data_IF_636986725002
#
_entry.id   IF_636986725002
#
_cell.length_a   1.000
_cell.length_b   1.000
_cell.length_c   1.000
_cell.angle_alpha   90.00
_cell.angle_beta   90.00
_cell.angle_gamma   90.00
#
_symmetry.space_group_name_H-M   'P 1'
#
loop_
_entity.id
_entity.type
_entity.pdbx_description
1 polymer ?
#
# COMPACT_ATOMS: atom_id res chain seq x y z
N UNK A 1 -28.80 77.42 22.20
CA UNK A 1 -28.28 75.71 22.62
C UNK A 1 -29.38 75.47 21.50
N UNK A 2 -29.34 74.68 20.37
CA UNK A 2 -30.19 74.25 19.43
C UNK A 2 -29.72 72.86 19.87
N UNK A 3 -31.14 71.99 20.08
CA UNK A 3 -31.46 70.47 20.09
C UNK A 3 -31.51 70.06 18.64
N UNK A 4 -30.41 69.09 18.12
CA UNK A 4 -30.87 68.46 16.86
C UNK A 4 -31.32 67.55 16.75
N UNK A 5 -32.26 67.03 16.64
CA UNK A 5 -33.13 66.20 16.59
C UNK A 5 -32.79 64.99 15.04
N UNK A 6 -32.46 63.56 15.50
CA UNK A 6 -31.84 62.97 14.97
C UNK A 6 -32.75 61.96 14.13
N UNK A 7 -33.32 62.10 12.86
CA UNK A 7 -33.64 61.10 12.29
C UNK A 7 -33.48 59.70 12.25
N UNK A 8 -34.29 58.82 12.11
CA UNK A 8 -33.57 56.83 12.47
C UNK A 8 -34.08 56.66 10.62
N UNK A 9 -32.88 55.97 10.73
CA UNK A 9 -32.58 55.65 8.87
C UNK A 9 -33.66 54.56 9.00
N UNK A 10 -33.72 53.86 7.49
CA UNK A 10 -34.69 53.09 7.34
C UNK A 10 -34.17 51.60 6.91
N UNK A 11 -34.26 50.86 8.12
CA UNK A 11 -33.90 49.60 7.90
C UNK A 11 -34.21 48.48 7.01
N UNK A 12 -32.92 48.62 6.01
CA UNK A 12 -33.49 48.13 4.48
C UNK A 12 -33.12 46.18 4.94
N UNK A 13 -34.19 45.15 4.57
CA UNK A 13 -34.74 43.92 5.08
C UNK A 13 -34.02 43.43 3.58
N UNK A 14 -32.65 43.66 3.60
CA UNK A 14 -31.51 42.36 2.66
C UNK A 14 -32.04 41.50 2.76
N UNK A 15 -32.81 40.13 1.69
CA UNK A 15 -32.92 38.94 2.09
C UNK A 15 -31.60 38.46 0.60
N UNK A 16 -30.87 37.87 2.30
CA UNK A 16 -29.42 37.36 1.85
C UNK A 16 -30.05 35.76 1.67
N UNK A 17 -30.18 35.71 0.16
CA UNK A 17 -29.85 34.12 -0.40
C UNK A 17 -28.87 33.81 -0.49
N UNK A 18 -28.28 32.94 0.39
CA UNK A 18 -26.78 32.63 0.52
C UNK A 18 -26.68 30.98 -0.46
N UNK A 19 -26.74 31.56 -1.78
CA UNK A 19 -25.81 30.74 -2.86
C UNK A 19 -24.84 30.20 -2.43
N UNK A 20 -24.42 29.14 -1.91
CA UNK A 20 -23.37 28.78 -1.66
C UNK A 20 -22.94 28.09 -2.79
N UNK A 21 -22.20 28.55 -3.87
CA UNK A 21 -21.74 27.97 -5.02
C UNK A 21 -20.36 27.44 -4.47
N UNK A 22 -20.26 26.29 -3.99
CA UNK A 22 -18.76 25.68 -3.73
C UNK A 22 -17.78 25.65 -5.23
N UNK A 23 -17.07 26.75 -5.18
CA UNK A 23 -16.07 26.34 -6.53
C UNK A 23 -15.16 25.06 -5.35
N UNK A 24 -15.08 24.04 -5.76
CA UNK A 24 -13.68 23.08 -5.78
C UNK A 24 -12.73 23.24 -6.30
N UNK A 25 -11.73 23.67 -6.12
CA UNK A 25 -10.25 24.01 -6.60
C UNK A 25 -10.10 22.55 -6.18
N UNK A 26 -9.23 21.90 -6.55
CA UNK A 26 -8.86 20.78 -6.64
C UNK A 26 -7.05 20.90 -5.80
N UNK A 27 -6.58 20.22 -4.69
CA UNK A 27 -5.19 20.69 -3.82
C UNK A 27 -3.94 20.67 -5.28
N UNK A 28 -3.43 21.35 -5.02
CA UNK A 28 -2.10 21.60 -5.70
C UNK A 28 -1.41 20.78 -5.38
N UNK A 29 -1.09 20.02 -4.30
CA UNK A 29 -0.51 18.90 -3.23
C UNK A 29 -1.26 17.68 -2.97
N UNK A 30 -0.66 16.93 -2.94
CA UNK A 30 -1.17 15.84 -1.80
C UNK A 30 -0.46 15.35 -0.63
N UNK A 31 -0.73 15.48 0.60
CA UNK A 31 -0.43 14.81 1.69
C UNK A 31 0.36 13.43 1.71
N UNK A 32 1.34 13.48 1.90
CA UNK A 32 1.88 11.76 1.75
C UNK A 32 2.03 11.41 3.43
N UNK A 33 2.49 11.96 4.22
CA UNK A 33 2.69 11.80 5.33
C UNK A 33 2.82 12.60 6.62
N UNK A 34 2.44 12.85 7.63
CA UNK A 34 2.10 13.53 8.59
C UNK A 34 2.68 12.97 10.02
N UNK A 35 3.77 13.14 10.82
CA UNK A 35 3.80 12.41 11.98
C UNK A 35 5.16 12.81 12.71
N UNK A 36 5.87 12.32 12.79
CA UNK A 36 7.26 12.31 13.57
C UNK A 36 8.21 11.25 13.52
N UNK A 37 9.57 11.46 13.87
CA UNK A 37 10.82 10.93 13.83
C UNK A 37 11.14 10.51 15.11
N UNK A 38 11.17 8.99 15.57
CA UNK A 38 12.10 8.59 16.73
C UNK A 38 13.82 8.57 16.94
N UNK A 39 13.90 8.97 17.89
CA UNK A 39 15.52 9.24 17.53
C UNK A 39 16.25 7.43 18.77
N UNK A 40 16.81 7.05 17.60
CA UNK A 40 17.17 5.53 18.04
C UNK A 40 18.07 5.77 19.71
N UNK A 41 17.56 5.34 20.56
CA UNK A 41 18.07 4.99 22.20
C UNK A 41 17.39 6.27 23.37
N UNK A 42 16.35 7.16 22.09
CA UNK A 42 15.84 7.91 23.38
C UNK A 42 14.34 7.83 23.36
N UNK A 43 13.20 8.14 24.05
CA UNK A 43 12.11 8.60 23.90
C UNK A 43 11.52 9.84 23.35
N UNK A 44 12.86 10.70 22.93
CA UNK A 44 12.53 11.47 22.31
C UNK A 44 11.93 11.42 20.43
N UNK A 45 10.74 12.56 20.10
CA UNK A 45 9.74 12.36 18.95
C UNK A 45 10.30 14.01 18.37
N UNK A 46 10.84 13.90 17.40
CA UNK A 46 10.76 14.89 16.72
C UNK A 46 9.78 15.23 15.49
N UNK A 47 8.32 15.80 16.28
CA UNK A 47 7.34 15.88 15.71
C UNK A 47 7.32 16.91 14.22
N UNK A 48 5.85 17.17 13.93
CA UNK A 48 5.36 18.62 13.19
C UNK A 48 6.00 18.18 11.71
N UNK A 49 6.96 16.81 11.28
CA UNK A 49 7.08 16.82 10.08
C UNK A 49 5.28 16.20 9.10
N UNK A 50 5.71 16.79 8.10
CA UNK A 50 4.68 16.85 6.98
C UNK A 50 5.40 16.44 5.61
N UNK A 51 5.46 15.61 4.86
CA UNK A 51 5.29 15.18 3.94
C UNK A 51 4.59 15.10 2.45
N UNK A 52 5.25 16.12 1.43
CA UNK A 52 3.84 16.94 0.21
C UNK A 52 4.73 16.56 -1.05
N UNK A 53 3.71 16.20 -1.90
CA UNK A 53 4.37 16.21 -3.29
C UNK A 53 3.41 17.30 -4.27
N UNK A 54 4.07 17.79 -4.94
CA UNK A 54 3.26 18.34 -5.86
C UNK A 54 2.52 17.44 -7.03
N UNK A 55 1.19 18.02 -7.22
CA UNK A 55 0.54 17.26 -8.60
C UNK A 55 0.51 17.77 -9.38
N UNK A 56 1.35 19.19 -9.67
CA UNK A 56 1.55 20.00 -11.03
C UNK A 56 1.89 19.39 -11.96
N UNK A 57 2.60 18.07 -11.77
CA UNK A 57 3.52 16.87 -12.87
C UNK A 57 2.76 15.78 -13.35
N UNK A 58 1.24 15.45 -13.38
CA UNK A 58 0.68 14.87 -13.62
C UNK A 58 0.11 13.79 -12.57
N UNK A 59 -1.23 13.22 -12.26
CA UNK A 59 -1.22 12.61 -10.98
C UNK A 59 -0.99 11.11 -10.85
N UNK A 60 -0.65 10.68 -12.54
CA UNK A 60 -0.87 9.24 -12.61
C UNK A 60 0.50 9.03 -12.10
N UNK A 61 1.75 9.82 -11.96
CA UNK A 61 2.77 9.70 -11.49
C UNK A 61 3.33 9.26 -9.77
N UNK A 62 1.79 9.63 -9.67
CA UNK A 62 2.41 9.17 -7.64
C UNK A 62 1.83 7.88 -7.82
N UNK A 63 1.13 6.94 -8.70
CA UNK A 63 1.07 5.45 -8.66
C UNK A 63 2.24 4.86 -9.03
N UNK A 64 3.18 5.64 -9.73
CA UNK A 64 4.55 4.90 -10.14
C UNK A 64 5.69 5.32 -9.27
N UNK A 65 5.39 6.28 -8.63
CA UNK A 65 6.47 6.81 -7.28
C UNK A 65 6.60 5.94 -5.76
N UNK A 66 7.28 4.88 -5.93
CA UNK A 66 7.52 3.82 -4.78
C UNK A 66 7.47 5.14 -3.74
N UNK A 67 8.58 5.79 -3.46
CA UNK A 67 8.65 6.84 -2.04
C UNK A 67 7.13 7.34 -1.65
N UNK A 68 6.09 8.04 -2.68
CA UNK A 68 5.35 8.25 -2.22
C UNK A 68 4.13 6.86 -1.45
N UNK A 69 4.48 6.27 -1.81
CA UNK A 69 3.48 5.00 -1.31
C UNK A 69 3.87 4.63 -0.46
N UNK A 70 5.33 4.27 -0.19
CA UNK A 70 5.91 3.94 1.53
C UNK A 70 5.45 5.04 1.87
N UNK A 71 5.92 5.84 1.86
CA UNK A 71 5.48 7.37 2.97
C UNK A 71 4.33 7.09 3.51
N UNK A 72 3.10 7.15 2.04
CA UNK A 72 1.36 6.87 2.28
C UNK A 72 1.15 5.97 2.90
N UNK A 73 1.72 4.42 3.18
CA UNK A 73 1.55 3.38 3.86
C UNK A 73 1.99 3.54 5.77
N UNK A 74 2.99 4.46 5.45
CA UNK A 74 3.28 4.70 6.93
C UNK A 74 2.74 5.56 7.81
N UNK A 75 1.36 5.93 7.71
CA UNK A 75 0.69 6.96 7.73
C UNK A 75 0.41 6.31 9.29
N UNK A 76 -0.07 7.61 10.26
CA UNK A 76 -0.18 6.87 11.93
C UNK A 76 0.69 6.06 12.45
N UNK A 77 2.36 5.96 11.72
CA UNK A 77 3.33 5.14 12.51
C UNK A 77 5.01 6.53 12.88
N UNK A 78 5.17 6.26 13.60
CA UNK A 78 6.40 6.94 13.69
C UNK A 78 7.63 6.53 12.66
N UNK A 79 8.74 7.11 12.23
CA UNK A 79 9.35 6.69 11.30
C UNK A 79 10.51 6.74 12.24
N UNK A 80 12.13 5.97 11.76
CA UNK A 80 13.02 5.74 12.42
C UNK A 80 14.10 6.54 11.84
N UNK A 81 14.71 7.75 13.08
CA UNK A 81 15.77 8.43 12.33
C UNK A 81 17.01 7.50 12.32
N UNK A 82 17.61 7.43 11.02
CA UNK A 82 18.66 6.44 11.65
C UNK A 82 20.16 7.45 11.73
N UNK A 83 20.31 8.28 11.40
CA UNK A 83 21.48 9.38 11.45
C UNK A 83 21.97 10.33 10.16
N UNK A 84 23.45 10.33 10.03
CA UNK A 84 23.54 11.58 9.22
C UNK A 84 24.68 10.41 8.37
N UNK A 85 24.41 11.30 6.76
CA UNK A 85 24.85 10.75 5.66
C UNK A 85 25.13 11.72 4.33
N UNK A 86 26.61 11.45 3.98
CA UNK A 86 26.97 12.68 3.17
C UNK A 86 26.51 12.03 1.73
N UNK A 87 25.80 13.31 0.79
CA UNK A 87 24.96 12.49 -0.09
C UNK A 87 25.81 12.29 -1.36
N UNK A 88 27.25 12.35 -1.67
CA UNK A 88 28.19 11.90 -2.43
C UNK A 88 28.27 10.88 -2.42
N UNK A 89 27.89 9.90 -0.93
CA UNK A 89 28.05 8.52 -0.43
C UNK A 89 26.88 7.65 -1.08
N UNK A 90 25.96 8.15 -1.19
CA UNK A 90 24.66 7.52 -1.62
C UNK A 90 23.76 7.62 -2.88
N UNK A 91 23.14 6.82 -3.32
CA UNK A 91 22.98 6.89 -4.51
C UNK A 91 21.23 7.69 -4.27
N UNK A 92 20.62 8.62 -4.56
CA UNK A 92 19.43 8.72 -4.29
C UNK A 92 18.84 9.30 -5.76
N UNK A 93 17.58 8.54 -5.56
CA UNK A 93 16.36 8.56 -6.39
C UNK A 93 15.72 9.86 -6.36
N UNK A 94 16.42 11.09 -6.82
CA UNK A 94 15.52 12.25 -7.24
C UNK A 94 14.77 12.71 -8.27
N UNK A 95 14.19 11.26 -9.14
CA UNK A 95 12.97 11.71 -9.65
C UNK A 95 11.86 12.18 -9.30
N UNK A 96 11.77 11.86 -7.93
CA UNK A 96 10.21 11.99 -6.97
C UNK A 96 10.67 13.34 -6.26
N UNK A 97 10.05 14.35 -6.53
CA UNK A 97 9.71 15.67 -5.63
C UNK A 97 8.97 15.47 -4.34
N UNK A 98 9.40 14.61 -3.50
CA UNK A 98 8.76 15.07 -2.02
C UNK A 98 9.32 16.33 -1.41
N UNK A 99 8.36 16.77 -0.77
CA UNK A 99 8.75 17.97 -0.19
C UNK A 99 8.82 17.84 0.96
N UNK A 100 9.52 18.51 2.32
CA UNK A 100 9.35 17.89 3.41
C UNK A 100 9.13 19.31 4.25
N UNK A 101 7.58 19.75 4.30
CA UNK A 101 7.07 20.84 5.91
C UNK A 101 7.72 20.47 7.13
N UNK A 102 8.47 21.52 7.54
CA UNK A 102 8.86 21.45 9.43
C UNK A 102 7.27 22.34 9.79
N UNK A 103 6.26 22.23 10.88
CA UNK A 103 5.74 22.64 11.69
C UNK A 103 6.17 23.99 12.28
N UNK A 104 6.09 25.18 11.81
CA UNK A 104 6.69 26.22 12.90
C UNK A 104 6.86 25.96 13.76
N UNK A 105 6.06 25.72 15.01
CA UNK A 105 5.75 25.29 16.37
C UNK A 105 6.54 23.99 16.70
N UNK A 106 6.85 23.26 16.40
CA UNK A 106 8.15 22.29 15.99
C UNK A 106 9.38 23.02 16.30
N UNK A 107 9.98 23.32 17.18
CA UNK A 107 10.91 24.08 17.59
C UNK A 107 12.13 23.35 17.61
N UNK A 108 12.12 21.79 18.48
CA UNK A 108 13.15 21.20 18.54
C UNK A 108 13.41 20.76 17.07
N UNK A 109 12.49 19.77 16.35
CA UNK A 109 12.40 19.39 15.29
C UNK A 109 13.39 20.18 14.33
N UNK A 110 12.71 21.67 13.97
CA UNK A 110 13.49 22.89 13.50
C UNK A 110 14.81 22.85 13.84
N UNK A 111 15.01 23.46 15.11
CA UNK A 111 16.77 23.27 15.48
C UNK A 111 17.51 21.93 15.32
N UNK A 112 17.16 20.64 15.48
CA UNK A 112 17.49 19.32 14.98
C UNK A 112 18.15 19.65 13.06
N UNK A 113 17.24 20.23 12.66
CA UNK A 113 17.14 20.10 11.04
C UNK A 113 17.93 21.44 10.46
N UNK A 114 17.92 22.54 11.73
CA UNK A 114 19.51 23.32 11.03
C UNK A 114 20.09 23.35 11.37
N UNK A 115 20.16 22.83 12.84
CA UNK A 115 22.08 22.53 13.33
C UNK A 115 22.25 21.30 11.98
N UNK A 116 21.71 20.50 11.89
CA UNK A 116 22.30 19.34 10.60
C UNK A 116 22.76 20.10 8.94
N UNK A 117 21.88 20.77 8.57
CA UNK A 117 21.56 21.09 6.97
C UNK A 117 22.45 22.04 7.29
N UNK A 118 22.33 23.28 8.39
CA UNK A 118 22.93 24.79 8.12
C UNK A 118 23.91 24.89 8.75
N UNK A 119 24.70 23.90 9.00
CA UNK A 119 26.17 24.21 10.56
C UNK A 119 27.11 24.70 9.22
N UNK A 120 27.07 23.66 7.55
CA UNK A 120 28.05 24.27 7.11
C UNK A 120 27.52 24.99 5.86
N UNK A 121 28.22 25.96 5.22
CA UNK A 121 27.83 26.53 3.69
C UNK A 121 27.57 25.77 2.77
N UNK A 122 26.49 25.83 1.95
CA UNK A 122 26.44 25.07 0.92
C UNK A 122 26.64 25.25 -0.03
N UNK A 123 28.08 24.50 -0.46
CA UNK A 123 29.03 24.62 -1.54
C UNK A 123 28.97 23.75 -3.02
N UNK A 124 27.72 23.33 -2.83
CA UNK A 124 27.35 22.09 -4.44
C UNK A 124 26.80 23.05 -5.19
N UNK A 125 26.97 22.58 -6.66
CA UNK A 125 26.71 23.26 -7.99
C UNK A 125 24.77 23.35 -8.00
N UNK A 126 24.80 22.34 -7.32
CA UNK A 126 23.36 21.65 -7.34
C UNK A 126 22.49 22.74 -6.40
N UNK A 127 23.19 23.51 -5.28
CA UNK A 127 22.43 24.11 -4.69
C UNK A 127 21.86 23.19 -2.93
N UNK A 128 22.40 22.01 -3.13
CA UNK A 128 21.76 20.90 -2.80
C UNK A 128 23.17 20.85 -0.85
N UNK A 129 22.45 20.68 0.06
CA UNK A 129 23.55 20.39 1.22
C UNK A 129 24.43 19.23 1.08
N UNK A 130 25.48 19.00 1.58
CA UNK A 130 26.46 18.06 1.31
C UNK A 130 26.08 16.84 1.98
N UNK A 131 25.28 17.08 3.46
CA UNK A 131 24.87 16.19 4.11
C UNK A 131 23.43 15.53 3.95
N UNK A 132 22.93 14.67 4.36
CA UNK A 132 21.27 14.36 4.64
C UNK A 132 21.12 13.54 5.84
N UNK A 133 20.26 13.63 6.07
CA UNK A 133 19.55 13.23 7.18
C UNK A 133 18.55 11.79 6.65
N UNK A 134 19.11 10.53 7.25
CA UNK A 134 19.12 9.08 6.78
C UNK A 134 17.32 9.06 8.09
N UNK A 135 16.41 8.67 7.35
CA UNK A 135 15.32 7.91 7.77
C UNK A 135 15.09 6.56 7.61
N UNK A 136 14.60 5.58 8.55
CA UNK A 136 13.97 4.42 7.90
C UNK A 136 12.95 4.05 8.28
N UNK A 137 11.92 3.31 6.61
CA UNK A 137 10.37 3.88 6.54
C UNK A 137 9.56 2.01 7.27
N UNK A 138 10.90 1.47 7.63
CA UNK A 138 10.63 0.08 7.82
C UNK A 138 10.56 -0.38 9.26
N UNK A 139 10.18 -1.47 10.08
CA UNK A 139 10.39 -2.17 11.23
C UNK A 139 11.50 -2.92 11.64
N UNK A 140 12.48 -2.84 10.90
CA UNK A 140 13.44 -3.35 11.09
C UNK A 140 14.65 -3.02 11.30
N UNK A 141 15.24 -2.66 12.23
CA UNK A 141 16.43 -1.97 12.76
C UNK A 141 17.65 -2.26 12.19
N UNK A 142 17.42 -2.93 10.82
CA UNK A 142 18.78 -3.47 9.61
C UNK A 142 18.49 -2.27 8.56
N UNK A 143 20.05 -1.54 8.54
CA UNK A 143 19.87 -0.51 7.34
C UNK A 143 19.69 -1.50 5.71
N UNK A 144 18.54 -1.19 5.30
CA UNK A 144 17.24 -1.91 4.99
C UNK A 144 16.99 -0.92 3.17
N UNK A 145 16.99 -1.72 1.78
CA UNK A 145 17.23 -0.74 1.10
C UNK A 145 15.45 0.02 0.67
N UNK A 146 15.09 0.36 2.07
CA UNK A 146 13.98 1.26 2.14
C UNK A 146 14.05 2.35 2.96
N UNK A 147 15.17 2.24 2.72
CA UNK A 147 15.81 4.36 3.96
C UNK A 147 15.56 5.12 2.96
N UNK A 148 15.78 6.48 3.20
CA UNK A 148 15.21 7.51 2.27
C UNK A 148 16.15 8.94 3.42
N UNK A 149 16.85 9.71 2.39
CA UNK A 149 17.46 10.85 3.25
C UNK A 149 16.35 12.08 2.82
N UNK A 150 16.63 13.16 3.99
CA UNK A 150 15.86 14.36 3.50
C UNK A 150 17.48 15.30 3.90
N UNK A 151 17.24 15.87 2.87
CA UNK A 151 18.09 17.06 2.21
C UNK A 151 17.84 17.93 2.40
N UNK A 152 18.28 19.95 2.31
CA UNK A 152 18.16 21.32 1.81
C UNK A 152 18.86 21.27 0.44
N UNK A 153 17.77 22.10 -0.19
CA UNK A 153 17.82 22.50 -1.71
C UNK A 153 18.10 23.95 -1.09
N UNK A 154 18.46 25.07 -1.32
CA UNK A 154 18.01 26.23 -1.97
C UNK A 154 17.33 26.17 -2.77
N UNK A 155 16.28 27.34 -2.45
CA UNK A 155 14.89 27.58 -3.33
C UNK A 155 16.00 28.37 -4.82
N UNK A 156 16.00 27.43 -5.84
CA UNK A 156 15.91 28.06 -6.99
C UNK A 156 15.26 29.75 -7.41
N UNK A 157 15.63 30.97 -7.14
CA UNK A 157 15.45 32.31 -7.01
C UNK A 157 14.43 32.42 -7.94
N UNK A 158 13.22 32.46 -8.12
CA UNK A 158 12.31 32.64 -9.26
C UNK A 158 13.15 34.14 -9.73
N UNK A 159 13.69 34.35 -10.92
CA UNK A 159 13.72 35.37 -11.73
C UNK A 159 12.68 36.08 -11.46
N UNK A 160 12.27 37.03 -10.91
CA UNK A 160 11.24 37.46 -10.73
C UNK A 160 11.34 38.44 -11.86
N UNK A 161 10.36 38.36 -12.93
CA UNK A 161 9.99 39.16 -14.03
C UNK A 161 9.58 41.07 -13.48
N UNK A 162 10.79 41.58 -12.67
CA UNK A 162 10.45 43.26 -13.14
C UNK A 162 9.64 44.09 -12.95
N UNK A 163 9.22 44.27 -11.46
CA UNK A 163 8.65 45.35 -11.16
C UNK A 163 9.51 45.76 -9.77
N UNK A 164 10.54 46.99 -10.20
CA UNK A 164 11.06 47.83 -9.47
C UNK A 164 10.89 48.70 -8.28
N UNK A 165 10.60 48.34 -7.56
CA UNK A 165 9.99 49.04 -6.69
C UNK A 165 10.77 49.22 -5.46
N UNK A 166 11.17 50.46 -5.38
CA UNK A 166 12.76 50.62 -5.03
C UNK A 166 12.06 51.37 -3.61
N UNK A 167 12.60 50.02 -2.50
CA UNK A 167 12.67 49.59 -0.96
C UNK A 167 14.06 49.01 -0.89
N UNK A 168 14.83 49.63 0.38
CA UNK A 168 16.21 48.90 0.79
C UNK A 168 16.04 48.17 1.58
N UNK A 169 15.36 46.80 1.06
CA UNK A 169 15.18 45.48 1.73
C UNK A 169 16.40 44.97 1.74
N UNK A 170 17.21 44.53 3.16
CA UNK A 170 18.25 43.71 3.48
C UNK A 170 18.37 42.71 2.81
N UNK A 171 19.74 42.18 2.16
CA UNK A 171 19.61 41.06 1.37
C UNK A 171 19.25 39.97 2.33
N UNK A 172 18.06 39.34 2.07
CA UNK A 172 17.43 38.10 2.71
C UNK A 172 18.26 36.80 1.70
N UNK A 173 18.67 35.35 2.33
CA UNK A 173 19.31 35.06 2.35
C UNK A 173 18.34 33.83 1.39
N UNK A 174 18.58 33.16 0.46
CA UNK A 174 17.49 32.53 -0.05
C UNK A 174 17.16 31.15 1.17
N UNK A 175 15.28 31.01 0.95
CA UNK A 175 15.15 30.02 1.76
C UNK A 175 15.63 28.66 1.60
N UNK A 176 16.01 27.54 2.62
CA UNK A 176 16.07 26.28 2.25
C UNK A 176 14.67 25.24 1.98
N UNK A 177 14.91 24.86 0.98
CA UNK A 177 13.46 23.94 0.87
C UNK A 177 14.17 22.52 1.21
N UNK A 178 13.52 21.75 1.98
CA UNK A 178 13.62 20.34 2.49
C UNK A 178 12.87 19.67 1.62
N UNK A 179 14.02 18.55 0.98
CA UNK A 179 13.32 17.42 -0.19
C UNK A 179 13.94 16.29 0.35
N UNK A 180 12.98 15.06 0.14
CA UNK A 180 12.80 13.74 0.35
C UNK A 180 13.19 13.02 -0.89
N UNK A 181 14.41 12.23 -0.60
CA UNK A 181 14.89 11.08 -1.67
C UNK A 181 15.13 9.94 -1.03
N UNK A 182 14.62 8.97 -1.47
CA UNK A 182 14.57 7.39 -2.15
C UNK A 182 16.46 7.06 -1.51
N UNK A 183 16.75 6.09 -1.01
CA UNK A 183 18.69 5.74 -1.22
C UNK A 183 18.20 4.71 -2.31
N UNK A 184 19.02 4.35 -3.02
CA UNK A 184 19.12 3.16 -4.25
C UNK A 184 20.16 2.38 -3.71
N UNK A 185 19.99 0.94 -3.50
CA UNK A 185 21.06 0.16 -2.90
C UNK A 185 21.79 -0.04 -4.34
N UNK A 186 21.70 0.14 -5.39
CA UNK A 186 22.86 0.18 -6.86
C UNK A 186 22.71 1.64 -7.40
N UNK A 187 24.00 1.91 -7.83
CA UNK A 187 23.93 3.03 -8.70
C UNK A 187 22.58 3.26 -9.70
N UNK A 188 22.11 4.28 -10.06
CA UNK A 188 20.78 3.84 -11.22
C UNK A 188 21.65 3.36 -12.13
N UNK A 189 21.30 2.69 -12.88
CA UNK A 189 21.62 1.83 -14.30
C UNK A 189 21.66 3.24 -15.37
N UNK A 190 23.65 3.71 -15.65
CA UNK A 190 23.68 4.56 -16.20
C UNK A 190 22.60 4.33 -17.65
N UNK A 191 21.80 5.62 -18.24
CA UNK A 191 21.07 5.54 -19.48
C UNK A 191 21.66 4.76 -20.36
N UNK A 192 21.57 3.62 -20.54
CA UNK A 192 22.76 3.18 -21.24
C UNK A 192 21.83 3.71 -22.79
N UNK A 193 23.08 3.89 -23.25
CA UNK A 193 23.52 5.33 -24.56
C UNK A 193 23.05 3.96 -25.87
N UNK A 194 22.04 4.39 -26.47
CA UNK A 194 21.38 3.69 -27.70
C UNK A 194 21.89 4.03 -28.56
N UNK A 195 22.63 2.87 -28.38
CA UNK A 195 23.73 2.18 -29.78
C UNK A 195 23.54 3.22 -30.77
N UNK A 196 24.44 4.35 -30.86
CA UNK A 196 24.60 4.85 -31.97
C UNK A 196 24.76 4.16 -33.38
N UNK A 197 24.18 4.46 -34.48
CA UNK A 197 24.51 3.83 -35.85
C UNK A 197 25.79 3.66 -36.22
N UNK A 198 26.61 4.40 -35.89
CA UNK A 198 27.94 4.53 -35.95
C UNK A 198 28.56 4.06 -34.82
N UNK A 199 27.92 3.24 -33.62
CA UNK A 199 28.95 2.35 -32.22
C UNK A 199 28.81 1.30 -33.68
N UNK A 200 30.19 0.32 -33.26
CA UNK A 200 30.35 -0.36 -34.31
C UNK A 200 30.10 -1.71 -33.57
N UNK A 201 29.11 -2.18 -34.48
CA UNK A 201 28.18 -3.70 -33.88
C UNK A 201 28.95 -4.07 -32.77
N UNK A 202 28.81 -4.83 -31.35
CA UNK A 202 29.94 -5.30 -31.01
C UNK A 202 30.30 -6.86 -31.51
N UNK A 203 31.54 -6.91 -32.13
CA UNK A 203 32.09 -7.53 -33.06
C UNK A 203 32.20 -8.92 -32.69
N UNK A 204 30.94 -9.91 -32.15
CA UNK A 204 31.11 -11.32 -31.58
C UNK A 204 32.25 -11.27 -31.87
N UNK A 205 33.00 -11.77 -30.48
CA UNK A 205 34.40 -12.43 -30.66
C UNK A 205 34.07 -13.82 -30.87
N UNK A 206 34.78 -14.12 -32.41
CA UNK A 206 34.96 -15.14 -32.76
C UNK A 206 34.86 -16.33 -31.87
N UNK A 207 33.28 -17.28 -31.68
CA UNK A 207 33.33 -18.67 -31.14
C UNK A 207 34.50 -19.47 -31.16
N UNK A 208 35.60 -19.06 -30.57
CA UNK A 208 36.57 -20.18 -29.75
C UNK A 208 35.72 -21.12 -28.97
N UNK A 209 35.75 -22.21 -29.82
CA UNK A 209 35.55 -23.43 -29.19
C UNK A 209 36.33 -23.84 -27.92
N UNK A 210 35.91 -23.37 -26.53
CA UNK A 210 36.82 -23.25 -25.63
C UNK A 210 36.74 -25.50 -25.46
N UNK A 211 37.50 -25.72 -26.41
CA UNK A 211 38.34 -27.65 -26.41
C UNK A 211 38.09 -27.93 -25.01
N UNK A 212 36.78 -28.64 -24.89
CA UNK A 212 37.24 -30.32 -23.93
C UNK A 212 37.67 -30.75 -24.02
N UNK A 213 39.64 -30.92 -23.54
CA UNK A 213 40.19 -31.31 -23.65
C UNK A 213 40.10 -32.06 -22.30
N UNK A 214 39.15 -32.81 -22.32
CA UNK A 214 39.55 -34.12 -21.11
C UNK A 214 40.59 -35.13 -21.58
N UNK A 215 41.44 -34.45 -20.71
CA UNK A 215 42.61 -35.36 -20.53
C UNK A 215 42.31 -37.53 -20.07
N UNK A 216 42.60 -38.33 -21.02
CA UNK A 216 42.72 -39.46 -21.04
C UNK A 216 43.73 -40.11 -19.87
N UNK A 217 43.07 -40.45 -19.18
CA UNK A 217 44.37 -41.47 -18.36
C UNK A 217 43.34 -43.11 -17.96
N UNK A 218 44.11 -43.70 -19.17
CA UNK A 218 43.47 -45.26 -18.42
C UNK A 218 43.40 -45.99 -17.27
N UNK A 219 42.26 -46.81 -17.17
CA UNK A 219 42.18 -48.34 -16.56
C UNK A 219 41.11 -48.80 -17.39
N UNK A 220 41.01 -50.37 -17.71
CA UNK A 220 40.35 -51.06 -18.28
C UNK A 220 39.58 -52.04 -17.45
N UNK A 221 38.71 -52.78 -18.66
CA UNK A 221 37.91 -54.21 -18.37
C UNK A 221 36.51 -53.76 -17.11
N UNK A 222 35.63 -53.65 -17.98
CA UNK A 222 34.52 -54.84 -18.25
C UNK A 222 33.38 -55.03 -18.96
N UNK A 223 33.32 -55.94 -19.90
CA UNK A 223 32.79 -56.13 -20.88
C UNK A 223 31.13 -56.02 -20.12
N UNK A 224 30.12 -55.90 -21.28
CA UNK A 224 29.04 -56.68 -22.06
C UNK A 224 28.23 -55.99 -22.45
N UNK A 225 27.49 -56.34 -23.64
CA UNK A 225 27.13 -55.15 -24.91
C UNK A 225 25.70 -55.28 -25.53
N UNK A 226 24.99 -54.59 -26.01
CA UNK A 226 23.92 -54.37 -26.98
C UNK A 226 22.55 -54.98 -26.47
N UNK A 227 21.61 -53.88 -26.88
CA UNK A 227 20.50 -54.26 -28.10
C UNK A 227 19.72 -53.28 -28.51
N UNK A 228 20.22 -52.58 -29.28
CA UNK A 228 18.76 -51.96 -30.44
C UNK A 228 17.31 -51.57 -29.24
N UNK A 229 17.11 -50.24 -30.09
CA UNK A 229 16.35 -49.58 -31.05
C UNK A 229 15.07 -50.51 -31.09
N UNK A 230 14.06 -49.85 -30.36
CA UNK A 230 12.60 -49.86 -31.13
C UNK A 230 11.51 -48.54 -30.49
N UNK A 231 11.46 -48.33 -31.77
CA UNK A 231 10.57 -46.80 -32.03
C UNK A 231 8.66 -47.17 -32.32
N UNK A 232 7.73 -47.24 -31.27
CA UNK A 232 6.53 -47.22 -31.25
C UNK A 232 5.57 -46.51 -31.11
N UNK A 233 5.27 -45.20 -31.45
CA UNK A 233 3.99 -44.74 -30.78
C UNK A 233 3.26 -45.94 -31.08
N UNK A 234 1.82 -45.94 -30.31
CA UNK A 234 0.67 -45.66 -30.58
C UNK A 234 -0.39 -45.52 -28.87
N UNK A 235 -1.65 -44.82 -28.62
CA UNK A 235 -2.21 -43.73 -28.34
C UNK A 235 -2.99 -44.93 -27.35
N UNK A 236 -3.95 -44.91 -26.58
CA UNK A 236 -5.25 -44.49 -25.51
C UNK A 236 -4.86 -45.90 -24.62
N UNK A 237 -5.64 -45.35 -23.19
CA UNK A 237 -6.72 -46.09 -22.61
C UNK A 237 -6.24 -45.98 -20.83
N UNK A 238 -6.81 -45.28 -19.73
CA UNK A 238 -7.56 -45.11 -18.69
C UNK A 238 -6.92 -46.47 -18.01
N UNK A 239 -6.67 -46.21 -16.89
CA UNK A 239 -6.53 -46.51 -15.45
C UNK A 239 -6.10 -46.22 -14.16
N UNK A 240 -6.59 -45.98 -13.29
CA UNK A 240 -5.76 -45.69 -11.90
C UNK A 240 -4.53 -46.83 -11.37
N UNK A 241 -3.90 -46.46 -11.28
CA UNK A 241 -2.64 -47.21 -10.59
C UNK A 241 -1.71 -46.26 -9.78
N UNK A 242 -2.03 -45.69 -8.90
CA UNK A 242 -1.26 -45.75 -7.57
C UNK A 242 0.39 -46.27 -7.11
N UNK A 243 1.28 -45.30 -7.84
CA UNK A 243 2.78 -45.82 -7.92
C UNK A 243 3.60 -45.33 -7.33
N UNK A 244 4.15 -45.57 -6.08
CA UNK A 244 4.66 -44.72 -5.21
C UNK A 244 6.06 -44.40 -5.94
N UNK A 245 5.92 -42.91 -6.25
CA UNK A 245 6.73 -42.51 -6.11
C UNK A 245 7.85 -42.15 -4.87
N UNK A 246 8.94 -42.68 -5.12
CA UNK A 246 9.89 -42.03 -4.08
C UNK A 246 10.01 -40.28 -4.24
N UNK A 247 9.22 -39.87 -2.71
CA UNK A 247 9.21 -38.60 -3.10
C UNK A 247 10.41 -38.17 -1.74
N UNK A 248 11.22 -36.86 -2.48
CA UNK A 248 12.30 -36.72 -2.17
C UNK A 248 11.90 -36.04 0.00
N UNK A 249 12.30 -36.30 0.94
CA UNK A 249 12.30 -36.74 2.37
C UNK A 249 11.95 -34.95 2.34
N UNK A 250 12.43 -34.14 1.89
CA UNK A 250 11.99 -33.07 2.05
C UNK A 250 10.88 -32.33 1.70
N UNK A 251 10.49 -33.36 0.77
CA UNK A 251 9.05 -32.45 0.48
C UNK A 251 7.31 -33.35 1.52
N UNK A 252 8.06 -34.23 1.94
CA UNK A 252 6.92 -35.36 3.13
C UNK A 252 6.87 -34.10 4.09
N UNK A 253 7.90 -33.81 4.36
CA UNK A 253 8.34 -32.59 5.62
C UNK A 253 7.28 -31.68 6.01
N UNK A 254 7.71 -30.93 4.59
CA UNK A 254 6.62 -29.64 4.22
C UNK A 254 5.04 -29.76 4.70
N UNK A 255 4.64 -31.04 3.85
CA UNK A 255 3.55 -31.94 3.77
C UNK A 255 3.03 -31.56 5.30
N UNK A 256 3.71 -32.23 6.18
CA UNK A 256 3.17 -32.38 7.66
C UNK A 256 3.04 -31.43 8.36
N UNK A 257 3.95 -30.02 7.92
CA UNK A 257 3.79 -29.05 9.16
C UNK A 257 2.46 -28.04 8.65
N UNK A 258 1.83 -28.85 6.89
CA UNK A 258 0.30 -27.67 6.92
C UNK A 258 -0.92 -28.86 6.58
N UNK A 259 -0.94 -29.37 7.41
CA UNK A 259 -1.92 -30.31 7.97
C UNK A 259 -2.52 -29.46 9.03
N UNK A 260 -4.12 -29.00 9.38
CA UNK A 260 -4.97 -28.11 10.13
C UNK A 260 -5.18 -29.02 11.07
N UNK A 261 -5.43 -28.74 11.99
CA UNK A 261 -5.94 -29.71 12.94
C UNK A 261 -6.61 -30.22 13.19
N UNK A 262 -7.55 -31.16 12.89
CA UNK A 262 -8.57 -32.04 12.83
C UNK A 262 -9.21 -31.42 13.90
N UNK A 263 -10.58 -31.18 13.32
CA UNK A 263 -11.81 -30.50 14.25
C UNK A 263 -11.99 -31.95 14.41
N UNK A 264 -12.20 -32.38 15.80
CA UNK A 264 -13.05 -33.19 16.40
C UNK A 264 -14.48 -32.85 16.36
N UNK A 265 -15.03 -33.84 15.84
CA UNK A 265 -16.48 -33.93 15.53
C UNK A 265 -17.37 -34.49 16.50
N UNK A 266 -17.09 -34.22 17.83
CA UNK A 266 -18.34 -34.40 19.00
C UNK A 266 -19.54 -33.52 18.94
N UNK A 267 -20.62 -33.95 18.68
CA UNK A 267 -21.85 -34.13 18.52
C UNK A 267 -22.16 -33.60 20.45
N UNK A 268 -22.44 -32.20 21.10
CA UNK A 268 -23.36 -32.50 22.00
C UNK A 268 -23.87 -30.64 22.08
N UNK A 269 -25.37 -31.08 21.95
CA UNK A 269 -26.00 -30.13 22.26
C UNK A 269 -25.78 -29.57 23.95
N UNK A 270 -25.52 -27.96 24.17
CA UNK A 270 -25.87 -27.80 25.54
C UNK A 270 -25.40 -26.40 25.87
N UNK A 271 -26.24 -25.38 25.39
CA UNK A 271 -26.12 -24.24 26.73
C UNK A 271 -24.67 -23.79 27.24
N UNK A 272 -25.00 -22.49 26.18
CA UNK A 272 -24.35 -21.30 27.28
C UNK A 272 -23.67 -21.26 28.76
N UNK A 273 -22.44 -20.94 28.85
CA UNK A 273 -21.81 -20.74 30.44
C UNK A 273 -21.13 -19.46 29.99
N UNK A 274 -21.06 -18.38 30.34
CA UNK A 274 -19.86 -17.11 30.46
C UNK A 274 -18.81 -17.48 31.55
N UNK A 275 -17.24 -17.52 31.51
CA UNK A 275 -16.23 -17.96 32.30
C UNK A 275 -16.27 -16.01 32.05
N UNK A 276 -16.29 -15.57 33.42
CA UNK A 276 -15.98 -14.21 33.66
C UNK A 276 -15.04 -14.61 34.96
N UNK A 277 -13.55 -14.52 34.93
CA UNK A 277 -12.38 -14.33 35.92
C UNK A 277 -12.99 -13.91 37.28
N UNK A 278 -12.97 -14.66 38.28
CA UNK A 278 -12.94 -14.17 39.67
C UNK A 278 -11.53 -13.78 40.46
N UNK A 279 -11.61 -12.61 41.45
CA UNK A 279 -10.22 -12.21 41.95
C UNK A 279 -11.52 -12.32 43.51
N UNK A 280 -10.73 -12.84 44.41
CA UNK A 280 -10.83 -13.20 45.54
C UNK A 280 -11.84 -11.99 46.47
N UNK A 281 -12.70 -12.53 47.41
CA UNK A 281 -12.10 -12.36 48.59
C UNK A 281 -13.12 -12.59 49.30
N UNK A 282 -13.29 -13.11 50.93
CA UNK A 282 -14.10 -13.32 52.03
C UNK A 282 -15.37 -14.10 52.28
N UNK A 283 -15.29 -14.81 53.45
CA UNK A 283 -16.16 -15.65 53.57
C UNK A 283 -17.33 -14.82 54.50
N UNK A 284 -18.59 -15.60 54.13
CA UNK A 284 -20.11 -14.96 54.52
C UNK A 284 -21.11 -15.75 54.53
N UNK A 285 -21.04 -16.17 55.73
CA UNK A 285 -22.15 -17.18 55.93
C UNK A 285 -23.37 -17.43 55.09
N UNK A 286 -23.46 -18.42 54.61
CA UNK A 286 -24.91 -19.29 53.55
C UNK A 286 -26.28 -19.27 54.20
N UNK A 287 -27.19 -18.61 53.83
CA UNK A 287 -27.93 -18.83 54.66
C UNK A 287 -29.29 -19.10 53.59
N UNK A 288 -29.92 -20.24 53.78
CA UNK A 288 -30.73 -20.50 52.15
C UNK A 288 -32.51 -19.58 52.20
N UNK A 289 -32.01 -19.11 50.94
CA UNK A 289 -32.91 -18.01 50.55
C UNK A 289 -34.75 -18.91 50.30
N UNK A 290 -35.36 -18.41 51.26
CA UNK A 290 -37.21 -19.06 50.73
C UNK A 290 -37.41 -18.31 49.00
N UNK A 291 -37.74 -19.40 48.52
CA UNK A 291 -38.64 -18.88 46.88
C UNK A 291 -39.32 -18.01 46.54
N UNK A 292 -38.99 -16.58 46.14
CA UNK A 292 -39.71 -15.73 45.70
C UNK A 292 -40.41 -15.96 44.42
N UNK A 293 -41.85 -16.08 44.54
CA UNK A 293 -42.62 -15.85 43.28
C UNK A 293 -42.25 -14.96 42.01
N UNK A 294 -41.66 -15.48 40.79
CA UNK A 294 -41.58 -14.50 39.90
C UNK A 294 -42.27 -14.12 39.61
N UNK A 295 -42.90 -12.83 39.23
CA UNK A 295 -43.92 -11.81 38.35
C UNK A 295 -43.23 -12.26 36.58
N UNK A 296 -43.80 -12.50 36.14
CA UNK A 296 -43.51 -12.30 34.68
C UNK A 296 -43.32 -10.71 33.75
N UNK A 297 -41.71 -10.57 33.81
CA UNK A 297 -40.82 -9.92 33.48
C UNK A 297 -41.11 -9.78 32.21
N UNK A 298 -41.62 -8.91 30.86
CA UNK A 298 -41.83 -9.08 29.03
C UNK A 298 -40.10 -8.93 29.20
N UNK A 299 -39.84 -10.31 28.69
CA UNK A 299 -38.47 -10.40 27.80
C UNK A 299 -38.00 -9.13 27.27
N UNK A 300 -36.51 -8.75 27.40
CA UNK A 300 -36.39 -7.78 26.25
C UNK A 300 -35.97 -7.88 24.97
N UNK A 301 -36.99 -6.80 24.68
CA UNK A 301 -36.74 -6.72 22.88
C UNK A 301 -35.27 -7.10 22.19
N UNK A 302 -34.84 -8.23 21.49
CA UNK A 302 -33.73 -8.21 20.98
C UNK A 302 -33.34 -7.35 19.84
N UNK A 303 -32.37 -5.88 20.63
CA UNK A 303 -32.54 -5.18 19.20
C UNK A 303 -32.00 -5.59 17.91
N UNK A 304 -32.44 -5.60 16.94
CA UNK A 304 -32.19 -5.95 15.62
C UNK A 304 -30.73 -5.78 15.17
N UNK A 305 -30.05 -6.95 14.90
CA UNK A 305 -28.18 -6.46 14.89
C UNK A 305 -28.13 -5.41 13.19
N UNK A 306 -28.58 -4.38 13.54
CA UNK A 306 -28.11 -3.54 12.00
C UNK A 306 -27.06 -3.79 11.34
N UNK A 307 -25.91 -4.27 11.91
CA UNK A 307 -24.62 -4.07 11.10
C UNK A 307 -24.89 -5.97 10.31
N UNK A 308 -25.68 -6.49 10.56
CA UNK A 308 -25.88 -8.59 9.69
C UNK A 308 -27.28 -7.86 8.53
N UNK A 309 -28.16 -7.03 8.75
CA UNK A 309 -29.07 -6.51 8.01
C UNK A 309 -28.63 -5.73 6.52
N UNK A 310 -28.04 -4.68 6.82
CA UNK A 310 -26.52 -4.36 6.31
C UNK A 310 -25.58 -5.10 5.54
N UNK A 311 -25.40 -6.02 6.02
CA UNK A 311 -24.17 -6.77 5.23
C UNK A 311 -24.69 -7.79 4.18
N UNK A 312 -26.66 -7.87 4.48
CA UNK A 312 -26.88 -9.15 3.86
C UNK A 312 -27.65 -8.44 2.89
N UNK A 313 -27.92 -6.97 2.62
CA UNK A 313 -28.69 -5.93 1.70
C UNK A 313 -27.35 -5.82 0.99
N UNK A 314 -26.16 -5.52 1.24
CA UNK A 314 -25.27 -5.61 0.30
C UNK A 314 -24.95 -6.86 -0.69
N UNK A 315 -25.04 -7.78 0.19
CA UNK A 315 -24.68 -9.16 -0.71
C UNK A 315 -25.74 -9.29 -1.82
N UNK A 316 -26.90 -9.06 -1.51
CA UNK A 316 -28.05 -8.71 -2.53
C UNK A 316 -27.31 -8.23 -3.88
N UNK A 317 -26.98 -7.10 -3.45
CA UNK A 317 -27.18 -6.09 -4.52
C UNK A 317 -25.78 -6.23 -5.43
N UNK A 318 -24.55 -6.50 -4.75
CA UNK A 318 -23.49 -7.68 -5.17
C UNK A 318 -23.58 -8.47 -6.29
N UNK A 319 -24.77 -9.48 -5.39
CA UNK A 319 -25.56 -10.72 -6.20
C UNK A 319 -25.99 -10.22 -7.76
N UNK A 320 -27.07 -9.12 -7.16
CA UNK A 320 -28.15 -8.77 -8.58
C UNK A 320 -27.06 -8.21 -9.76
N UNK A 321 -25.73 -7.13 -9.36
CA UNK A 321 -25.54 -6.86 -10.34
C UNK A 321 -24.27 -7.57 -11.09
N UNK A 322 -23.96 -8.79 -10.50
CA UNK A 322 -23.34 -10.11 -11.00
C UNK A 322 -23.60 -10.81 -12.15
N UNK A 323 -25.14 -10.89 -11.90
CA UNK A 323 -26.28 -11.57 -12.64
C UNK A 323 -26.31 -11.01 -14.07
N UNK A 324 -26.65 -9.55 -13.83
CA UNK A 324 -26.91 -8.45 -14.96
C UNK A 324 -25.80 -8.75 -15.67
N UNK A 325 -24.67 -8.06 -15.02
CA UNK A 325 -23.17 -7.82 -15.71
C UNK A 325 -23.06 -9.39 -16.99
N UNK A 326 -23.36 -10.80 -16.27
CA UNK A 326 -23.07 -12.37 -16.58
C UNK A 326 -24.06 -12.06 -18.01
N UNK A 327 -25.13 -11.93 -17.83
CA UNK A 327 -26.23 -11.57 -19.01
C UNK A 327 -25.98 -10.35 -19.70
N UNK A 328 -25.21 -9.85 -19.71
CA UNK A 328 -24.84 -8.69 -20.48
C UNK A 328 -23.85 -8.98 -21.34
N UNK A 329 -22.78 -9.57 -20.95
CA UNK A 329 -22.06 -10.62 -22.13
C UNK A 329 -22.39 -11.38 -22.48
N UNK A 330 -23.65 -12.09 -22.77
CA UNK A 330 -23.75 -13.59 -22.79
C UNK A 330 -24.09 -14.46 -22.51
N UNK A 331 -23.48 -14.38 -21.18
CA UNK A 331 -23.45 -15.62 -20.34
C UNK A 331 -24.35 -15.63 -19.73
N UNK A 332 -25.59 -16.87 -20.04
CA UNK A 332 -26.94 -17.04 -19.59
C UNK A 332 -26.68 -18.23 -18.51
N UNK A 333 -28.08 -18.18 -17.86
CA UNK A 333 -28.00 -19.63 -16.80
C UNK A 333 -27.79 -21.18 -17.63
N UNK A 334 -28.22 -20.66 -18.50
CA UNK A 334 -27.90 -21.96 -19.64
C UNK A 334 -26.87 -22.30 -20.22
N UNK A 335 -25.50 -21.91 -20.09
CA UNK A 335 -23.99 -22.33 -20.09
C UNK A 335 -23.55 -22.99 -19.03
N UNK A 336 -23.37 -24.40 -18.97
CA UNK A 336 -22.56 -25.44 -18.59
C UNK A 336 -21.35 -24.61 -17.37
N UNK A 337 -20.82 -23.38 -17.83
CA UNK A 337 -19.75 -22.72 -17.21
C UNK A 337 -20.35 -21.54 -16.05
N UNK A 338 -21.80 -21.16 -16.17
CA UNK A 338 -22.13 -20.29 -16.14
C UNK A 338 -22.22 -20.44 -14.28
N UNK A 339 -22.41 -21.53 -13.56
CA UNK A 339 -22.39 -21.44 -12.05
C UNK A 339 -20.94 -21.28 -11.49
N UNK A 340 -20.19 -21.83 -12.24
CA UNK A 340 -18.79 -21.34 -11.94
C UNK A 340 -18.40 -20.16 -11.99
N UNK A 341 -18.27 -19.39 -12.61
CA UNK A 341 -18.06 -18.15 -13.42
C UNK A 341 -18.54 -17.14 -12.35
N UNK A 342 -20.03 -17.26 -12.32
CA UNK A 342 -20.66 -16.67 -11.27
C UNK A 342 -20.25 -16.37 -9.61
N UNK A 343 -19.97 -17.57 -9.59
CA UNK A 343 -19.62 -18.03 -8.27
C UNK A 343 -18.16 -17.10 -8.03
N UNK A 344 -17.23 -17.64 -8.63
CA UNK A 344 -15.93 -17.28 -8.69
C UNK A 344 -15.86 -15.22 -8.66
N UNK A 345 -16.48 -14.76 -9.76
CA UNK A 345 -17.10 -12.95 -9.80
C UNK A 345 -17.54 -12.85 -8.25
N UNK A 346 -18.97 -13.30 -8.01
CA UNK A 346 -19.44 -13.00 -6.89
C UNK A 346 -18.58 -12.95 -5.78
N UNK A 347 -17.73 -14.02 -5.33
CA UNK A 347 -16.84 -14.43 -4.34
C UNK A 347 -15.69 -13.43 -4.21
N UNK A 348 -15.14 -13.13 -5.52
CA UNK A 348 -14.10 -12.08 -5.89
C UNK A 348 -14.96 -10.79 -5.12
N UNK A 349 -15.26 -10.16 -5.76
CA UNK A 349 -16.44 -8.96 -5.52
C UNK A 349 -16.57 -8.61 -4.52
N UNK A 350 -17.68 -9.57 -3.72
CA UNK A 350 -17.48 -9.71 -1.90
C UNK A 350 -16.25 -9.28 -1.32
N UNK A 351 -15.26 -10.59 -1.68
CA UNK A 351 -13.90 -10.31 -0.86
C UNK A 351 -13.15 -9.03 -1.02
N UNK A 352 -12.96 -8.34 -1.87
CA UNK A 352 -12.63 -7.19 -2.32
C UNK A 352 -13.38 -5.99 -1.63
N UNK A 353 -14.73 -5.81 -0.98
CA UNK A 353 -15.10 -5.22 -0.46
C UNK A 353 -15.58 -5.71 1.06
N UNK A 354 -15.25 -6.41 1.20
CA UNK A 354 -15.37 -7.16 2.93
C UNK A 354 -15.61 -5.88 4.19
N UNK A 355 -14.21 -5.02 3.37
CA UNK A 355 -14.49 -4.46 4.87
C UNK A 355 -15.53 -3.05 4.67
N UNK A 356 -15.80 -2.92 3.78
CA UNK A 356 -16.89 -1.84 3.23
C UNK A 356 -17.94 -2.39 3.41
N UNK A 357 -18.40 -3.76 3.07
CA UNK A 357 -19.91 -4.52 3.25
C UNK A 357 -20.30 -3.98 4.81
N UNK A 358 -19.42 -3.94 6.39
CA UNK A 358 -20.06 -4.22 7.22
C UNK A 358 -20.23 -2.75 7.84
N UNK A 359 -19.51 -1.91 6.83
CA UNK A 359 -19.46 -0.63 7.99
C UNK A 359 -20.34 0.22 7.22
N UNK A 360 -20.83 0.47 5.68
CA UNK A 360 -21.76 1.04 5.13
C UNK A 360 -22.10 0.52 3.94
N UNK A 361 -23.28 1.31 3.37
CA UNK A 361 -23.90 0.34 1.82
C UNK A 361 -22.84 1.13 0.35
N UNK A 362 -23.06 -0.45 -0.13
CA UNK A 362 -21.68 -0.48 -0.68
C UNK A 362 -22.09 0.68 -2.67
N UNK A 363 -20.91 1.14 -2.87
CA UNK A 363 -21.46 2.25 -3.86
C UNK A 363 -20.94 1.19 -5.32
N UNK A 364 -22.08 1.57 -6.14
CA UNK A 364 -23.09 0.51 -7.24
C UNK A 364 -21.27 0.66 -8.24
N UNK A 365 -20.93 2.16 -8.52
CA UNK A 365 -19.83 2.44 -9.41
C UNK A 365 -18.51 1.00 -8.96
N UNK A 366 -18.29 1.22 -7.62
CA UNK A 366 -17.10 0.15 -7.74
C UNK A 366 -17.85 -0.99 -7.73
N UNK A 367 -18.47 -1.44 -7.41
CA UNK A 367 -19.14 -3.09 -7.34
C UNK A 367 -19.37 -3.26 -8.31
N UNK A 368 -19.17 -2.20 -9.58
CA UNK A 368 -19.56 -2.82 -11.09
C UNK A 368 -18.07 -2.93 -11.23
N UNK A 369 -17.62 -2.13 -11.54
CA UNK A 369 -15.77 -2.17 -11.61
C UNK A 369 -14.78 -3.72 -11.06
N UNK A 370 -14.96 -3.64 -10.01
CA UNK A 370 -14.85 -4.79 -9.37
C UNK A 370 -15.41 -6.38 -10.20
N UNK A 371 -16.68 -6.22 -10.33
CA UNK A 371 -17.25 -7.25 -11.11
C UNK A 371 -16.63 -7.46 -12.50
N UNK A 372 -16.54 -6.47 -13.43
CA UNK A 372 -15.69 -6.38 -14.69
C UNK A 372 -14.23 -7.04 -14.54
N UNK A 373 -13.72 -6.22 -13.47
CA UNK A 373 -12.22 -7.09 -13.28
C UNK A 373 -12.32 -8.16 -13.07
N UNK A 374 -12.90 -8.84 -12.31
CA UNK A 374 -12.91 -9.90 -11.90
C UNK A 374 -13.75 -11.12 -13.24
N UNK A 375 -14.65 -11.13 -14.16
CA UNK A 375 -14.99 -11.44 -14.83
C UNK A 375 -14.40 -11.77 -16.41
N UNK A 376 -13.33 -10.52 -16.05
CA UNK A 376 -12.64 -9.75 -17.61
C UNK A 376 -11.13 -10.98 -17.36
N UNK A 377 -10.99 -11.73 -15.98
CA UNK A 377 -10.10 -12.61 -15.77
C UNK A 377 -10.44 -14.14 -16.20
N UNK A 378 -12.30 -14.78 -15.78
CA UNK A 378 -12.56 -15.71 -16.68
C UNK A 378 -12.93 -16.06 -18.19
N UNK A 379 -13.29 -14.82 -18.71
CA UNK A 379 -14.63 -14.75 -19.57
C UNK A 379 -13.76 -14.58 -20.99
N UNK A 380 -12.66 -13.80 -20.98
CA UNK A 380 -11.43 -13.34 -22.01
C UNK A 380 -10.89 -13.93 -22.84
N UNK A 381 -10.62 -14.92 -22.30
CA UNK A 381 -9.86 -16.89 -22.62
C UNK A 381 -10.91 -18.05 -23.73
N UNK A 382 -12.38 -17.24 -22.95
CA UNK A 382 -13.52 -18.61 -23.70
C UNK A 382 -14.07 -17.84 -24.79
N UNK A 383 -14.62 -16.91 -24.63
CA UNK A 383 -15.69 -16.82 -26.21
C UNK A 383 -14.75 -15.86 -27.09
N UNK A 384 -14.22 -16.78 -28.44
CA UNK A 384 -14.30 -16.08 -29.44
C UNK A 384 -14.83 -14.89 -29.77
N UNK A 385 -14.29 -13.39 -29.77
CA UNK A 385 -15.01 -12.69 -30.36
C UNK A 385 -15.60 -12.67 -31.45
N UNK A 386 -16.90 -12.77 -31.78
CA UNK A 386 -17.25 -11.89 -32.90
C UNK A 386 -16.93 -10.54 -33.30
N UNK A 387 -16.44 -11.30 -34.65
CA UNK A 387 -15.54 -9.83 -35.57
C UNK A 387 -16.69 -8.68 -35.75
#
# INVERSE_FOLDING_TARGET
>A
MAVATQKPLPLAKAGLTRETSYVYTPPSHRLLFRGSLSVPGSRLLLEGLTFTVSLKSSPAKLLENPLALALESMRGRTLALSGITRLDAVHLDRSTEVNLDIHPAASLTRLYFENQLCAEPITSEDGCTDVGVRVSIGSSGNEGPSDIVIYGKLADEPQSTSTPTSTSKQPTLPPLKLLVARILPTPPPRATRLPRPDDPSPRVPPLVSFGKKRQATADPVHDTPSHKRQKSARALTRKDSASAIEEDPMLSRARELMKPPAKSLERSNSLSLRRSVSIADEDVFKVPSVPVRKVAEKAPEKVPDIAKELEKANKATIKRATMDYLTAIGLTKDNPEFKDIFNFVYRGAEFAMRAQMKARAVDTRLVDKFIRAHADMYVKGTVPRAK
#
